data_IF_625884547121
#
_entry.id   IF_625884547121
#
_cell.length_a   1.000
_cell.length_b   1.000
_cell.length_c   1.000
_cell.angle_alpha   90.00
_cell.angle_beta   90.00
_cell.angle_gamma   90.00
#
_symmetry.space_group_name_H-M   'P 1'
#
loop_
_entity.id
_entity.type
_entity.pdbx_description
1 polymer ?
#
# COMPACT_ATOMS: atom_id res chain seq x y z
N UNK A 1 5.52 2.80 14.09
CA UNK A 1 5.37 1.40 13.11
C UNK A 1 6.65 1.05 12.79
N UNK A 2 6.69 -0.20 13.51
CA UNK A 2 8.12 -0.55 12.64
C UNK A 2 7.69 -1.32 11.39
N UNK A 3 8.05 -1.74 10.53
CA UNK A 3 7.79 -1.82 9.46
C UNK A 3 8.73 -3.77 9.51
N UNK A 4 8.40 -4.59 9.37
CA UNK A 4 9.43 -5.87 9.38
C UNK A 4 9.79 -5.99 7.75
N UNK A 5 11.24 -5.26 7.38
CA UNK A 5 11.56 -5.36 6.59
C UNK A 5 11.80 -6.75 5.60
N UNK A 6 12.10 -7.95 6.41
CA UNK A 6 12.12 -9.59 5.69
C UNK A 6 10.40 -9.93 5.23
N UNK A 7 9.26 -8.88 5.31
CA UNK A 7 8.11 -9.36 5.04
C UNK A 7 7.57 -8.43 3.79
N UNK A 8 7.97 -8.79 2.77
CA UNK A 8 7.51 -7.98 1.26
C UNK A 8 6.03 -7.54 1.47
N UNK A 9 5.00 -8.20 2.23
CA UNK A 9 3.36 -7.47 2.11
C UNK A 9 3.75 -6.32 2.81
N UNK A 10 4.18 -5.98 4.26
CA UNK A 10 4.50 -5.08 5.16
C UNK A 10 4.97 -4.10 4.61
N UNK A 11 6.55 -4.35 3.72
CA UNK A 11 7.09 -3.13 2.94
C UNK A 11 6.49 -2.23 1.81
N UNK A 12 5.52 -3.25 1.22
CA UNK A 12 4.74 -2.56 -0.07
C UNK A 12 4.12 -1.56 1.16
N UNK A 13 2.80 -2.45 1.68
CA UNK A 13 1.85 -1.70 2.63
C UNK A 13 2.31 -0.22 3.14
N UNK A 14 3.26 -0.30 3.96
CA UNK A 14 4.19 0.89 4.42
C UNK A 14 4.79 1.49 3.40
N UNK A 15 5.26 1.14 2.01
CA UNK A 15 5.55 2.23 1.31
C UNK A 15 4.29 2.75 0.63
N UNK A 16 3.30 2.11 0.62
CA UNK A 16 2.03 2.93 -0.30
C UNK A 16 1.37 3.89 0.77
N UNK A 17 1.28 3.11 2.28
CA UNK A 17 0.67 4.27 2.96
C UNK A 17 1.63 5.80 3.53
N UNK A 18 2.72 5.82 3.68
CA UNK A 18 3.26 6.63 3.99
C UNK A 18 3.93 7.14 2.83
N UNK A 19 3.43 7.05 1.52
CA UNK A 19 3.47 8.22 0.26
C UNK A 19 2.05 8.36 -0.04
N UNK A 20 0.74 8.21 0.92
CA UNK A 20 -0.35 8.39 0.58
C UNK A 20 -1.02 8.10 -1.02
N UNK A 21 -0.18 6.63 -1.57
CA UNK A 21 -0.56 6.01 -2.32
C UNK A 21 -2.12 5.46 -2.24
N UNK A 22 -2.03 4.84 -1.29
CA UNK A 22 -3.32 4.37 0.04
C UNK A 22 -3.57 5.00 1.48
N UNK A 23 -4.84 4.68 1.54
CA UNK A 23 -4.79 4.58 2.88
C UNK A 23 -6.12 3.68 3.50
N UNK A 24 -5.87 3.49 4.41
CA UNK A 24 -7.09 2.85 5.27
C UNK A 24 -8.40 3.74 5.24
N UNK A 25 -9.79 3.15 5.21
CA UNK A 25 -10.81 3.75 5.30
C UNK A 25 -11.18 4.47 7.13
N UNK A 26 -11.39 5.67 7.28
CA UNK A 26 -11.99 5.47 8.90
C UNK A 26 -12.49 5.13 9.62
N UNK A 27 -13.28 4.31 9.09
CA UNK A 27 -14.55 4.14 9.51
C UNK A 27 -15.09 2.26 9.33
N UNK A 28 -14.00 1.80 8.18
CA UNK A 28 -13.60 0.22 7.88
C UNK A 28 -12.35 0.21 7.35
N UNK A 29 -11.55 0.14 8.74
CA UNK A 29 -10.07 -0.11 9.09
C UNK A 29 -9.64 -1.09 7.96
N UNK A 30 -10.23 -2.15 7.34
CA UNK A 30 -10.53 -3.57 7.13
C UNK A 30 -10.43 -3.09 5.44
N UNK A 31 -10.71 -1.83 4.71
CA UNK A 31 -10.66 -1.40 3.90
C UNK A 31 -9.68 -0.39 3.06
N UNK A 32 -9.05 -0.76 2.25
CA UNK A 32 -7.92 -0.36 1.81
C UNK A 32 -8.30 0.61 0.42
N UNK A 33 -8.05 2.21 0.10
CA UNK A 33 -8.60 2.83 -0.52
C UNK A 33 -7.29 3.30 -1.23
N UNK A 34 -7.54 3.31 -2.61
CA UNK A 34 -6.35 3.91 -3.51
C UNK A 34 -6.79 5.40 -3.83
N UNK A 35 -5.81 6.11 -2.30
CA UNK A 35 -6.02 8.05 -2.86
C UNK A 35 -4.95 8.68 -3.74
N UNK A 36 -3.73 8.05 -3.98
CA UNK A 36 -2.96 8.41 -4.82
C UNK A 36 -2.95 8.73 -5.63
N UNK A 37 -2.12 9.36 -6.89
CA UNK A 37 -1.98 9.47 -8.18
C UNK A 37 -0.93 8.47 -8.67
N UNK A 38 -0.55 8.54 -9.70
CA UNK A 38 0.74 7.23 -10.49
C UNK A 38 2.12 7.73 -9.65
N UNK A 39 2.14 9.17 -9.87
CA UNK A 39 3.08 9.71 -8.90
C UNK A 39 3.71 9.22 -6.99
N UNK A 40 2.10 9.49 -6.85
CA UNK A 40 2.32 8.70 -5.32
C UNK A 40 2.85 7.09 -5.04
N UNK A 41 2.47 6.33 -6.55
CA UNK A 41 2.75 5.12 -6.56
C UNK A 41 4.43 4.67 -6.89
N UNK A 42 4.66 5.77 -7.79
CA UNK A 42 6.08 5.75 -8.24
C UNK A 42 6.96 5.70 -6.90
N UNK A 43 6.66 6.71 -6.39
CA UNK A 43 7.07 7.49 -4.90
C UNK A 43 6.98 6.17 -4.04
N UNK A 44 6.10 5.90 -3.54
CA UNK A 44 5.97 4.67 -2.78
C UNK A 44 7.13 3.01 -3.58
N UNK A 45 7.31 2.95 -4.30
CA UNK A 45 7.93 1.74 -5.15
C UNK A 45 9.60 2.11 -4.96
N UNK A 46 9.58 3.15 -5.09
CA UNK A 46 10.78 3.62 -4.83
C UNK A 46 11.44 3.64 -3.46
N UNK A 47 10.34 3.92 -2.30
CA UNK A 47 10.55 4.09 -0.97
C UNK A 47 11.24 2.79 -0.63
N UNK A 48 10.15 1.53 -1.43
CA UNK A 48 10.02 0.14 -1.00
C UNK A 48 11.37 -0.58 -1.54
N UNK A 49 12.01 -0.03 -2.57
CA UNK A 49 13.50 -0.15 -3.02
C UNK A 49 14.22 -0.20 -2.15
N UNK A 50 14.48 0.64 -1.42
CA UNK A 50 15.06 1.61 -0.29
C UNK A 50 15.70 0.38 0.83
N UNK A 51 14.30 -0.04 1.16
CA UNK A 51 14.50 -0.81 2.30
C UNK A 51 15.22 -1.88 2.12
N UNK A 52 16.04 -2.30 3.16
CA UNK A 52 16.88 -3.12 3.09
C UNK A 52 16.90 -4.32 4.41
N UNK A 53 16.84 -5.24 3.59
CA UNK A 53 16.48 -6.70 4.66
C UNK A 53 17.41 -6.98 5.90
N UNK A 54 16.87 -8.17 6.53
CA UNK A 54 17.84 -8.60 7.34
C UNK A 54 19.34 -8.97 6.70
N UNK A 55 19.32 -9.71 6.07
CA UNK A 55 20.53 -10.07 5.15
C UNK A 55 21.26 -9.12 4.31
N UNK A 56 21.10 -7.84 4.65
CA UNK A 56 22.09 -6.98 4.10
C UNK A 56 21.64 -6.49 2.31
N UNK A 57 19.95 -7.28 1.60
CA UNK A 57 20.29 -7.19 0.54
C UNK A 57 18.96 -6.32 0.65
N UNK A 58 18.66 -5.66 -0.82
CA UNK A 58 16.70 -5.45 -1.13
C UNK A 58 15.78 -6.34 -1.62
N UNK A 59 14.80 -5.98 -1.94
CA UNK A 59 14.07 -6.97 -2.04
C UNK A 59 14.33 -6.30 -3.82
N UNK A 60 13.42 -7.69 -4.23
CA UNK A 60 14.17 -7.93 -6.62
C UNK A 60 12.58 -6.84 -6.87
N UNK A 61 13.18 -5.69 -7.62
CA UNK A 61 12.42 -4.88 -8.23
C UNK A 61 10.98 -5.82 -8.85
N UNK A 62 11.25 -6.86 -9.60
CA UNK A 62 10.15 -7.88 -10.14
C UNK A 62 8.62 -8.10 -8.48
N UNK A 63 9.75 -8.83 -7.87
CA UNK A 63 8.88 -9.41 -6.68
C UNK A 63 8.09 -7.68 -5.94
N UNK A 64 8.71 -6.92 -5.57
CA UNK A 64 7.69 -5.68 -5.71
C UNK A 64 6.86 -5.22 -6.16
N UNK A 65 6.92 -5.11 -7.90
CA UNK A 65 5.76 -4.44 -9.01
C UNK A 65 4.89 -5.46 -8.85
N UNK A 66 5.06 -7.28 -8.24
CA UNK A 66 4.21 -8.41 -8.38
C UNK A 66 3.16 -7.36 -6.96
N UNK A 67 3.82 -7.67 -6.00
CA UNK A 67 3.12 -6.95 -4.81
C UNK A 67 2.45 -5.49 -4.77
N UNK A 68 3.16 -4.61 -5.61
CA UNK A 68 1.81 -3.85 -5.25
C UNK A 68 0.80 -3.45 -6.65
N UNK A 69 1.46 -4.40 -7.54
CA UNK A 69 0.19 -4.85 -8.61
C UNK A 69 -1.17 -5.32 -7.56
N UNK A 70 -0.54 -6.71 -6.99
CA UNK A 70 -1.73 -7.11 -5.76
C UNK A 70 -2.34 -6.21 -5.03
N UNK A 71 -1.20 -5.42 -4.17
CA UNK A 71 -2.11 -4.72 -3.21
C UNK A 71 -2.99 -3.07 -3.54
N UNK A 72 -3.05 -2.65 -5.12
CA UNK A 72 -3.38 -1.58 -5.80
C UNK A 72 -4.71 -2.39 -6.39
N UNK A 73 -4.68 -3.79 -6.76
CA UNK A 73 -5.90 -4.16 -7.58
C UNK A 73 -6.44 -4.47 -6.21
N UNK A 74 -6.02 -5.10 -5.25
CA UNK A 74 -7.36 -5.05 -3.81
C UNK A 74 -7.96 -3.92 -3.36
N UNK A 75 -7.17 -2.75 -4.10
CA UNK A 75 -7.76 -1.79 -3.05
C UNK A 75 -8.93 -0.84 -3.58
N UNK A 76 -9.68 -0.53 -3.04
CA UNK A 76 -10.54 0.30 -3.75
C UNK A 76 -10.28 1.57 -4.33
N UNK A 77 -10.87 2.20 -5.35
CA UNK A 77 -10.59 3.09 -6.27
C UNK A 77 -11.53 4.36 -5.75
N UNK A 78 -10.38 5.73 -5.08
CA UNK A 78 -11.34 6.51 -4.73
C UNK A 78 -12.08 6.68 -3.48
N UNK A 79 -12.94 5.83 -3.04
CA UNK A 79 -13.84 5.75 -1.82
C UNK A 79 -14.00 4.40 -1.50
N UNK A 80 -14.13 4.62 0.21
CA UNK A 80 -14.23 2.90 0.69
C UNK A 80 -15.97 2.62 0.40
N UNK A 81 -16.23 1.38 -0.62
CA UNK A 81 -17.63 1.05 -1.02
C UNK A 81 -18.23 0.54 0.28
N UNK A 82 -18.08 0.74 1.62
CA UNK A 82 -19.27 0.50 2.03
C UNK A 82 -19.65 1.85 3.12
N UNK A 83 -18.71 3.11 3.36
CA UNK A 83 -19.71 4.29 3.64
C UNK A 83 -20.82 4.76 2.79
N UNK A 84 -21.19 4.22 1.74
CA UNK A 84 -22.56 4.32 0.53
C UNK A 84 -23.14 3.87 1.44
N UNK A 85 -23.19 2.62 1.94
CA UNK A 85 -24.20 1.87 1.90
C UNK A 85 -24.54 2.06 3.65
N UNK A 86 -24.00 2.46 4.45
CA UNK A 86 -24.43 3.07 6.39
C UNK A 86 -25.19 4.27 6.43
N UNK A 87 -25.81 4.48 5.15
CA UNK A 87 -26.12 5.90 5.49
C UNK A 87 -27.52 6.27 5.33
N UNK A 88 -28.22 5.33 3.76
CA UNK A 88 -29.87 5.39 3.57
C UNK A 88 -30.94 4.83 4.14
N UNK A 89 -31.27 5.15 5.82
CA UNK A 89 -32.21 5.17 6.47
C UNK A 89 -32.87 6.23 6.63
#
# INVERSE_FOLDING_TARGET
MSVNADDLAEVVRYALETTRATAACPFHWDVIIRIGDDAAESHAFERARKIVRSDGTNWPAVALRKEFARQLGAAADGRCPMCGVDGSA
#
